data_IF_777732886743
#
_entry.id   IF_777732886743
#
_cell.length_a   1.000
_cell.length_b   1.000
_cell.length_c   1.000
_cell.angle_alpha   90.00
_cell.angle_beta   90.00
_cell.angle_gamma   90.00
#
_symmetry.space_group_name_H-M   'P 1'
#
loop_
_entity.id
_entity.type
_entity.pdbx_description
1 polymer ?
2 non-polymer ?
3 non-polymer ?
4 water ?
#
# COMPACT_ATOMS: atom_id res chain seq x y z
N UNK A 24 9.99 1.80 -28.63
CA UNK A 24 9.68 0.55 -29.30
C UNK A 24 8.39 -0.08 -28.81
N UNK A 25 7.55 0.73 -28.17
CA UNK A 25 6.23 0.32 -27.74
C UNK A 25 5.22 0.56 -28.87
N UNK A 26 4.16 -0.24 -28.86
CA UNK A 26 3.08 -0.01 -29.82
C UNK A 26 2.26 1.20 -29.39
N UNK A 27 1.45 1.69 -30.32
CA UNK A 27 0.57 2.82 -30.00
C UNK A 27 -0.45 2.44 -28.93
N UNK A 28 -0.89 1.18 -28.91
CA UNK A 28 -1.76 0.72 -27.83
C UNK A 28 -1.01 0.72 -26.49
N UNK A 29 0.26 0.31 -26.51
CA UNK A 29 1.06 0.32 -25.29
C UNK A 29 1.36 1.75 -24.85
N UNK A 30 1.64 2.64 -25.79
CA UNK A 30 1.89 4.04 -25.43
C UNK A 30 0.64 4.69 -24.85
N UNK A 31 -0.53 4.44 -25.45
CA UNK A 31 -1.77 4.96 -24.91
C UNK A 31 -2.07 4.37 -23.54
N UNK A 32 -1.73 3.09 -23.35
CA UNK A 32 -1.99 2.43 -22.08
C UNK A 32 -1.21 3.08 -20.94
N UNK A 33 0.07 3.40 -21.19
CA UNK A 33 0.88 4.05 -20.16
C UNK A 33 0.38 5.47 -19.93
N UNK A 34 -0.03 6.16 -20.99
CA UNK A 34 -0.52 7.53 -20.84
C UNK A 34 -1.76 7.59 -19.95
N UNK A 35 -2.67 6.64 -20.12
CA UNK A 35 -3.89 6.64 -19.30
C UNK A 35 -3.57 6.29 -17.86
N UNK A 36 -2.64 5.36 -17.64
CA UNK A 36 -2.24 5.01 -16.27
C UNK A 36 -1.55 6.19 -15.60
N UNK A 37 -0.61 6.83 -16.30
CA UNK A 37 0.06 8.00 -15.73
C UNK A 37 -0.94 9.14 -15.50
N UNK A 38 -1.91 9.29 -16.39
CA UNK A 38 -2.94 10.31 -16.21
C UNK A 38 -3.76 10.03 -14.96
N UNK A 39 -4.17 8.77 -14.78
CA UNK A 39 -4.94 8.40 -13.58
C UNK A 39 -4.10 8.58 -12.32
N UNK A 40 -2.80 8.27 -12.40
CA UNK A 40 -1.92 8.45 -11.26
C UNK A 40 -1.76 9.94 -10.92
N UNK A 41 -1.60 10.78 -11.94
CA UNK A 41 -1.41 12.21 -11.71
C UNK A 41 -2.65 12.84 -11.08
N UNK A 42 -3.84 12.39 -11.48
CA UNK A 42 -5.07 13.01 -11.01
C UNK A 42 -5.46 12.56 -9.61
N UNK A 43 -5.08 11.33 -9.22
CA UNK A 43 -5.62 10.72 -8.01
C UNK A 43 -4.59 10.44 -6.92
N UNK A 44 -3.32 10.77 -7.13
CA UNK A 44 -2.27 10.56 -6.14
C UNK A 44 -1.88 11.91 -5.57
N UNK A 45 -2.36 12.20 -4.36
CA UNK A 45 -1.99 13.41 -3.64
C UNK A 45 -0.60 13.19 -3.05
N UNK A 46 0.42 13.47 -3.86
CA UNK A 46 1.79 13.14 -3.48
C UNK A 46 2.28 13.99 -2.31
N UNK A 47 1.71 15.19 -2.15
CA UNK A 47 2.06 16.05 -1.02
C UNK A 47 1.10 15.90 0.15
N UNK A 48 0.07 15.07 0.01
CA UNK A 48 -0.90 14.81 1.09
C UNK A 48 -1.56 16.10 1.55
N UNK A 49 -1.73 17.05 0.63
CA UNK A 49 -2.23 18.37 1.02
C UNK A 49 -3.68 18.31 1.47
N UNK A 50 -4.43 17.32 1.00
CA UNK A 50 -5.85 17.19 1.33
C UNK A 50 -6.12 16.10 2.36
N UNK A 51 -5.08 15.60 3.03
CA UNK A 51 -5.25 14.68 4.14
C UNK A 51 -5.38 15.52 5.41
N UNK A 52 -6.61 15.70 5.87
CA UNK A 52 -6.92 16.57 6.99
C UNK A 52 -7.83 15.85 7.98
N UNK A 53 -8.07 16.50 9.12
CA UNK A 53 -9.02 16.05 10.13
C UNK A 53 -8.71 14.66 10.65
N UNK A 54 -7.46 14.22 10.55
CA UNK A 54 -7.09 12.90 11.03
C UNK A 54 -6.90 12.92 12.54
N UNK A 55 -7.05 11.75 13.15
CA UNK A 55 -6.84 11.60 14.57
C UNK A 55 -5.35 11.44 14.87
N UNK A 56 -4.97 11.82 16.09
CA UNK A 56 -3.61 11.74 16.58
C UNK A 56 -3.63 11.10 17.96
N UNK A 57 -2.52 10.50 18.39
CA UNK A 57 -2.47 9.91 19.73
C UNK A 57 -2.77 10.95 20.80
N UNK A 58 -3.42 10.49 21.88
CA UNK A 58 -3.81 11.39 22.94
C UNK A 58 -2.62 12.04 23.62
N UNK A 59 -2.89 13.16 24.27
CA UNK A 59 -1.86 13.92 24.97
C UNK A 59 -1.87 13.56 26.46
N UNK A 74 -10.41 -16.36 28.34
CA UNK A 74 -9.56 -17.07 29.29
C UNK A 74 -8.22 -17.43 28.67
N UNK A 75 -8.24 -18.43 27.79
CA UNK A 75 -7.05 -18.85 27.05
C UNK A 75 -7.17 -18.63 25.55
N UNK A 76 -8.35 -18.89 24.98
CA UNK A 76 -8.59 -18.61 23.56
C UNK A 76 -8.74 -17.13 23.28
N UNK A 77 -9.19 -16.35 24.26
CA UNK A 77 -9.28 -14.90 24.15
C UNK A 77 -8.05 -14.20 24.70
N UNK A 78 -7.05 -14.95 25.18
CA UNK A 78 -5.80 -14.38 25.66
C UNK A 78 -4.60 -14.70 24.77
N UNK A 79 -4.60 -15.87 24.12
CA UNK A 79 -3.58 -16.17 23.12
C UNK A 79 -3.63 -15.19 21.96
N UNK A 80 -4.76 -14.53 21.75
CA UNK A 80 -4.83 -13.46 20.74
C UNK A 80 -3.92 -12.30 21.12
N UNK A 81 -3.96 -11.91 22.40
CA UNK A 81 -3.26 -10.70 22.84
C UNK A 81 -1.76 -10.82 22.64
N UNK A 82 -1.19 -12.00 22.90
CA UNK A 82 0.24 -12.19 22.65
C UNK A 82 0.57 -12.07 21.17
N UNK A 83 -0.36 -12.49 20.31
CA UNK A 83 -0.14 -12.37 18.87
C UNK A 83 -0.35 -10.94 18.41
N UNK A 84 -1.37 -10.27 18.94
CA UNK A 84 -1.61 -8.87 18.58
C UNK A 84 -0.47 -8.00 19.09
N UNK A 85 0.04 -8.30 20.30
CA UNK A 85 1.17 -7.54 20.83
C UNK A 85 2.40 -7.70 19.95
N UNK A 86 2.65 -8.92 19.46
CA UNK A 86 3.77 -9.13 18.56
C UNK A 86 3.55 -8.43 17.22
N UNK A 87 2.29 -8.38 16.77
CA UNK A 87 1.98 -7.73 15.50
C UNK A 87 2.27 -6.23 15.58
N UNK A 88 1.80 -5.58 16.63
CA UNK A 88 1.90 -4.13 16.71
C UNK A 88 3.34 -3.66 16.88
N UNK A 89 4.13 -4.36 17.69
CA UNK A 89 5.52 -3.98 17.92
C UNK A 89 6.45 -4.51 16.85
N UNK A 90 5.92 -5.09 15.76
CA UNK A 90 6.76 -5.57 14.67
C UNK A 90 7.59 -4.42 14.10
N UNK A 91 6.92 -3.43 13.53
CA UNK A 91 7.55 -2.20 13.06
C UNK A 91 6.83 -1.02 13.70
N UNK A 92 7.56 -0.26 14.53
CA UNK A 92 7.03 0.94 15.14
C UNK A 92 7.62 2.17 14.46
N UNK A 93 6.82 3.23 14.39
CA UNK A 93 7.24 4.46 13.73
C UNK A 93 6.95 5.64 14.65
N UNK A 94 7.83 6.64 14.58
CA UNK A 94 7.56 7.94 15.15
C UNK A 94 6.88 8.80 14.09
N UNK A 95 6.16 9.82 14.55
CA UNK A 95 5.33 10.65 13.70
C UNK A 95 5.71 12.11 13.88
N UNK A 96 5.87 12.82 12.76
CA UNK A 96 6.25 14.23 12.78
C UNK A 96 5.27 15.04 11.95
N UNK A 97 4.81 16.16 12.50
CA UNK A 97 3.96 17.12 11.80
C UNK A 97 4.73 18.42 11.64
N UNK A 98 4.95 18.83 10.39
CA UNK A 98 5.51 20.14 10.09
C UNK A 98 4.35 21.06 9.73
N UNK A 99 4.06 22.02 10.62
CA UNK A 99 2.98 22.93 10.36
C UNK A 99 3.32 23.91 9.25
N UNK A 100 2.26 24.45 8.63
CA UNK A 100 2.44 25.45 7.58
C UNK A 100 3.12 26.71 8.09
N UNK A 101 3.15 26.90 9.41
CA UNK A 101 3.76 28.09 10.01
C UNK A 101 5.23 27.89 10.36
N UNK A 102 5.76 26.69 10.22
CA UNK A 102 7.13 26.39 10.59
C UNK A 102 7.29 25.62 11.88
N UNK A 103 6.20 25.39 12.62
CA UNK A 103 6.27 24.62 13.85
C UNK A 103 6.35 23.13 13.54
N UNK A 104 6.82 22.36 14.52
CA UNK A 104 7.01 20.92 14.37
C UNK A 104 6.50 20.22 15.62
N UNK A 105 5.52 19.34 15.46
CA UNK A 105 5.15 18.37 16.48
C UNK A 105 5.85 17.05 16.19
N UNK A 106 6.31 16.38 17.25
CA UNK A 106 6.95 15.08 17.14
C UNK A 106 6.35 14.14 18.17
N UNK A 107 5.93 12.95 17.71
CA UNK A 107 5.35 11.95 18.58
C UNK A 107 6.26 10.73 18.61
N UNK A 108 6.76 10.39 19.81
CA UNK A 108 7.51 9.17 20.01
C UNK A 108 6.61 8.14 20.67
N UNK A 109 6.36 6.99 20.05
CA UNK A 109 5.38 6.04 20.60
C UNK A 109 5.89 5.41 21.88
N UNK A 110 5.00 4.85 22.70
CA UNK A 110 5.42 4.22 23.95
C UNK A 110 5.85 2.77 23.75
N UNK A 111 6.62 2.27 24.71
CA UNK A 111 6.97 0.87 24.75
C UNK A 111 5.81 0.04 25.28
N UNK A 112 5.80 -1.24 24.91
CA UNK A 112 4.77 -2.14 25.40
C UNK A 112 4.99 -2.43 26.88
N UNK A 113 4.04 -1.99 27.72
CA UNK A 113 4.07 -2.27 29.14
C UNK A 113 2.87 -3.11 29.58
N UNK A 114 2.26 -3.85 28.66
CA UNK A 114 1.18 -4.74 28.97
C UNK A 114 -0.21 -4.15 28.90
N UNK A 115 -0.36 -2.91 28.46
CA UNK A 115 -1.65 -2.27 28.45
C UNK A 115 -2.12 -1.81 27.07
N UNK A 116 -3.08 -0.88 27.06
CA UNK A 116 -3.69 -0.41 25.83
C UNK A 116 -2.86 0.64 25.10
N UNK A 117 -1.68 0.98 25.61
CA UNK A 117 -0.85 2.01 24.98
C UNK A 117 -0.30 1.58 23.63
N UNK A 118 -0.30 0.27 23.35
CA UNK A 118 0.18 -0.21 22.05
C UNK A 118 -0.77 0.12 20.92
N UNK A 119 -1.99 0.56 21.23
CA UNK A 119 -2.99 0.90 20.22
C UNK A 119 -3.05 2.39 19.92
N UNK A 120 -2.12 3.19 20.46
CA UNK A 120 -2.27 4.64 20.42
C UNK A 120 -2.22 5.19 19.00
N UNK A 121 -1.43 4.57 18.12
CA UNK A 121 -1.29 5.07 16.76
C UNK A 121 -2.30 4.46 15.78
N UNK A 122 -3.11 3.50 16.23
CA UNK A 122 -4.06 2.86 15.33
C UNK A 122 -5.09 3.82 14.74
N UNK A 123 -5.74 4.69 15.51
CA UNK A 123 -6.72 5.60 14.88
C UNK A 123 -6.12 6.49 13.81
N UNK A 124 -4.87 6.93 14.00
CA UNK A 124 -4.21 7.72 12.96
C UNK A 124 -3.87 6.86 11.75
N UNK A 125 -3.34 5.66 11.98
CA UNK A 125 -3.01 4.77 10.87
C UNK A 125 -4.26 4.42 10.07
N UNK A 126 -5.40 4.27 10.75
CA UNK A 126 -6.65 4.01 10.05
C UNK A 126 -7.05 5.19 9.17
N UNK A 127 -6.91 6.40 9.70
CA UNK A 127 -7.28 7.58 8.91
C UNK A 127 -6.37 7.76 7.70
N UNK A 128 -5.06 7.55 7.88
CA UNK A 128 -4.14 7.67 6.75
C UNK A 128 -4.38 6.58 5.72
N UNK A 129 -4.56 5.34 6.18
CA UNK A 129 -4.84 4.23 5.26
C UNK A 129 -6.14 4.51 4.48
N UNK A 130 -7.18 4.95 5.19
CA UNK A 130 -8.44 5.29 4.53
C UNK A 130 -8.23 6.36 3.48
N UNK A 131 -7.40 7.37 3.77
CA UNK A 131 -7.14 8.42 2.80
C UNK A 131 -6.43 7.85 1.57
N UNK A 132 -5.47 6.96 1.78
CA UNK A 132 -4.80 6.32 0.64
C UNK A 132 -5.77 5.47 -0.16
N UNK A 133 -6.66 4.74 0.52
CA UNK A 133 -7.61 3.88 -0.17
C UNK A 133 -8.53 4.68 -1.07
N UNK A 134 -8.97 5.87 -0.62
CA UNK A 134 -9.82 6.71 -1.45
C UNK A 134 -9.12 7.12 -2.73
N UNK A 135 -7.83 7.45 -2.64
CA UNK A 135 -7.06 7.74 -3.85
C UNK A 135 -6.90 6.51 -4.73
N UNK A 136 -6.76 5.34 -4.11
CA UNK A 136 -6.66 4.10 -4.87
C UNK A 136 -7.95 3.84 -5.63
N UNK A 137 -9.10 4.01 -4.95
CA UNK A 137 -10.38 3.76 -5.58
C UNK A 137 -10.62 4.76 -6.71
N UNK A 138 -10.26 6.02 -6.49
CA UNK A 138 -10.36 7.01 -7.57
C UNK A 138 -9.43 6.66 -8.73
N UNK A 139 -8.28 6.05 -8.42
CA UNK A 139 -7.35 5.63 -9.47
C UNK A 139 -7.97 4.57 -10.37
N UNK A 140 -8.58 3.54 -9.76
CA UNK A 140 -9.17 2.46 -10.53
C UNK A 140 -10.37 2.94 -11.33
N UNK A 141 -11.29 3.66 -10.69
CA UNK A 141 -12.54 4.08 -11.35
C UNK A 141 -12.28 4.91 -12.61
N UNK A 142 -11.11 5.51 -12.73
CA UNK A 142 -10.81 6.37 -13.86
C UNK A 142 -10.23 5.58 -15.03
N UNK A 143 -9.53 4.48 -14.74
CA UNK A 143 -8.93 3.68 -15.81
C UNK A 143 -10.05 3.04 -16.63
N UNK A 144 -9.97 3.21 -17.94
CA UNK A 144 -11.03 2.73 -18.83
C UNK A 144 -11.18 1.22 -18.74
N UNK A 145 -10.06 0.49 -18.73
CA UNK A 145 -10.13 -0.97 -18.64
C UNK A 145 -10.83 -1.42 -17.37
N UNK A 146 -10.72 -0.63 -16.30
CA UNK A 146 -11.40 -0.94 -15.04
C UNK A 146 -12.87 -0.52 -15.08
N UNK A 147 -13.14 0.65 -15.66
CA UNK A 147 -14.51 1.16 -15.75
C UNK A 147 -15.41 0.21 -16.53
N UNK A 148 -14.86 -0.50 -17.52
CA UNK A 148 -15.65 -1.34 -18.40
C UNK A 148 -16.04 -2.67 -17.77
N UNK A 149 -15.38 -3.07 -16.69
CA UNK A 149 -15.71 -4.33 -16.03
C UNK A 149 -17.06 -4.20 -15.32
N UNK A 150 -17.73 -5.32 -15.07
CA UNK A 150 -18.95 -5.27 -14.25
C UNK A 150 -18.65 -4.72 -12.87
N UNK A 151 -19.63 -4.03 -12.29
CA UNK A 151 -19.42 -3.32 -11.04
C UNK A 151 -19.04 -4.27 -9.91
N UNK A 152 -19.57 -5.50 -9.93
CA UNK A 152 -19.23 -6.46 -8.89
C UNK A 152 -17.77 -6.90 -9.00
N UNK A 153 -17.24 -7.00 -10.23
CA UNK A 153 -15.84 -7.34 -10.39
C UNK A 153 -14.93 -6.17 -10.01
N UNK A 154 -15.38 -4.94 -10.30
CA UNK A 154 -14.65 -3.76 -9.85
C UNK A 154 -14.47 -3.78 -8.34
N UNK A 155 -15.56 -4.06 -7.61
CA UNK A 155 -15.50 -4.11 -6.16
C UNK A 155 -14.62 -5.27 -5.70
N UNK A 156 -14.72 -6.41 -6.37
CA UNK A 156 -13.90 -7.56 -6.01
C UNK A 156 -12.42 -7.27 -6.22
N UNK A 157 -12.08 -6.60 -7.33
CA UNK A 157 -10.68 -6.28 -7.59
C UNK A 157 -10.17 -5.24 -6.60
N UNK A 158 -10.98 -4.24 -6.27
CA UNK A 158 -10.56 -3.22 -5.31
C UNK A 158 -10.38 -3.81 -3.91
N UNK A 159 -11.31 -4.66 -3.49
CA UNK A 159 -11.14 -5.34 -2.20
C UNK A 159 -9.87 -6.16 -2.17
N UNK A 160 -9.46 -6.71 -3.31
CA UNK A 160 -8.30 -7.58 -3.34
C UNK A 160 -6.97 -6.86 -3.39
N UNK A 161 -6.93 -5.70 -4.04
CA UNK A 161 -5.66 -5.04 -4.35
C UNK A 161 -5.49 -3.68 -3.70
N UNK A 162 -6.47 -3.20 -2.92
CA UNK A 162 -6.35 -1.85 -2.36
C UNK A 162 -5.12 -1.71 -1.48
N UNK A 163 -4.85 -2.72 -0.65
CA UNK A 163 -3.68 -2.66 0.22
C UNK A 163 -2.38 -2.68 -0.60
N UNK A 164 -2.34 -3.50 -1.65
CA UNK A 164 -1.12 -3.61 -2.45
C UNK A 164 -0.82 -2.31 -3.19
N UNK A 165 -1.83 -1.71 -3.80
CA UNK A 165 -1.62 -0.42 -4.47
C UNK A 165 -1.29 0.68 -3.48
N UNK A 166 -1.83 0.59 -2.26
CA UNK A 166 -1.46 1.54 -1.21
C UNK A 166 0.01 1.43 -0.85
N UNK A 167 0.52 0.20 -0.77
CA UNK A 167 1.93 0.01 -0.46
C UNK A 167 2.81 0.44 -1.62
N UNK A 168 2.37 0.20 -2.85
CA UNK A 168 3.14 0.66 -4.01
C UNK A 168 3.26 2.17 -4.03
N UNK A 169 2.18 2.87 -3.67
CA UNK A 169 2.25 4.33 -3.63
C UNK A 169 3.10 4.82 -2.46
N UNK A 170 3.06 4.11 -1.33
CA UNK A 170 3.89 4.46 -0.19
C UNK A 170 5.38 4.35 -0.52
N UNK A 171 5.75 3.40 -1.37
CA UNK A 171 7.16 3.19 -1.67
C UNK A 171 7.75 4.37 -2.43
N UNK A 172 6.94 5.08 -3.21
CA UNK A 172 7.45 6.22 -3.96
C UNK A 172 7.79 7.40 -3.06
N UNK A 173 7.23 7.45 -1.85
CA UNK A 173 7.57 8.48 -0.87
C UNK A 173 8.42 7.93 0.26
N UNK A 174 8.86 6.68 0.15
CA UNK A 174 9.74 6.09 1.16
C UNK A 174 11.17 6.56 0.95
N UNK A 175 11.81 7.02 2.03
CA UNK A 175 13.21 7.42 1.99
C UNK A 175 14.02 6.30 2.64
N UNK A 176 14.67 5.48 1.81
CA UNK A 176 15.42 4.34 2.31
C UNK A 176 16.72 4.75 3.00
N UNK A 177 17.17 6.00 2.84
CA UNK A 177 18.37 6.46 3.54
C UNK A 177 18.06 6.81 4.98
N UNK A 178 16.90 7.41 5.24
CA UNK A 178 16.49 7.78 6.59
C UNK A 178 15.43 6.84 7.16
N UNK A 179 14.95 5.88 6.37
CA UNK A 179 13.89 5.00 6.83
C UNK A 179 12.62 5.72 7.18
N UNK A 180 12.20 6.69 6.36
CA UNK A 180 11.04 7.52 6.63
C UNK A 180 10.14 7.56 5.41
N UNK A 181 8.84 7.46 5.63
CA UNK A 181 7.84 7.72 4.60
C UNK A 181 7.50 9.20 4.68
N UNK A 182 7.89 9.96 3.66
CA UNK A 182 7.72 11.41 3.65
C UNK A 182 6.39 11.73 2.99
N UNK A 183 5.37 12.00 3.80
CA UNK A 183 4.03 12.27 3.32
C UNK A 183 3.68 13.74 3.55
N UNK A 184 4.33 14.61 2.78
CA UNK A 184 4.01 16.03 2.84
C UNK A 184 4.40 16.59 4.19
N UNK A 185 3.42 17.19 4.87
CA UNK A 185 3.66 17.70 6.22
C UNK A 185 3.95 16.59 7.21
N UNK A 186 3.57 15.36 6.89
CA UNK A 186 3.70 14.22 7.79
C UNK A 186 4.92 13.38 7.42
N UNK A 187 5.61 12.89 8.44
CA UNK A 187 6.73 11.98 8.28
C UNK A 187 6.58 10.83 9.28
N UNK A 188 6.86 9.61 8.82
CA UNK A 188 6.78 8.41 9.65
C UNK A 188 8.15 7.73 9.62
N UNK A 189 8.89 7.85 10.71
CA UNK A 189 10.27 7.39 10.80
C UNK A 189 10.35 6.11 11.61
N UNK A 190 11.04 5.10 11.07
CA UNK A 190 11.23 3.85 11.79
C UNK A 190 12.13 4.05 12.99
N UNK A 191 11.69 3.53 14.14
CA UNK A 191 12.44 3.70 15.39
C UNK A 191 13.61 2.71 15.47
N UNK A 196 20.83 -3.37 15.22
CA UNK A 196 20.63 -2.34 14.22
C UNK A 196 19.48 -2.64 13.27
N UNK A 197 19.64 -2.24 12.01
CA UNK A 197 18.62 -2.40 11.00
C UNK A 197 18.53 -3.80 10.43
N UNK A 198 19.43 -4.71 10.85
CA UNK A 198 19.39 -6.07 10.31
C UNK A 198 18.17 -6.83 10.80
N UNK A 199 17.86 -6.73 12.10
CA UNK A 199 16.68 -7.38 12.65
C UNK A 199 15.37 -6.72 12.22
N UNK A 200 15.43 -5.50 11.68
CA UNK A 200 14.24 -4.81 11.19
C UNK A 200 13.83 -5.24 9.79
N UNK A 201 14.81 -5.51 8.91
CA UNK A 201 14.49 -6.02 7.58
C UNK A 201 13.93 -7.43 7.61
N UNK A 202 13.85 -8.07 8.78
CA UNK A 202 13.15 -9.34 8.89
C UNK A 202 11.64 -9.16 8.76
N UNK A 203 11.13 -7.96 8.98
CA UNK A 203 9.73 -7.68 8.72
C UNK A 203 9.48 -7.72 7.20
N UNK A 204 8.57 -8.58 6.72
CA UNK A 204 8.42 -8.77 5.27
C UNK A 204 8.00 -7.51 4.51
N UNK A 205 6.99 -6.82 5.04
CA UNK A 205 6.52 -5.56 4.41
C UNK A 205 7.65 -4.56 4.29
N UNK A 206 8.57 -4.60 5.24
CA UNK A 206 9.62 -3.62 5.37
C UNK A 206 10.82 -3.98 4.48
N UNK A 207 11.14 -5.28 4.42
CA UNK A 207 12.11 -5.73 3.43
C UNK A 207 11.63 -5.45 2.01
N UNK A 208 10.32 -5.52 1.80
CA UNK A 208 9.74 -5.21 0.49
C UNK A 208 10.00 -3.76 0.10
N UNK A 209 9.78 -2.83 1.04
CA UNK A 209 9.96 -1.42 0.73
C UNK A 209 11.41 -1.09 0.39
N UNK A 210 12.36 -1.70 1.10
CA UNK A 210 13.77 -1.45 0.81
C UNK A 210 14.18 -2.09 -0.50
N UNK A 211 13.74 -3.32 -0.76
CA UNK A 211 14.13 -4.00 -2.00
C UNK A 211 13.50 -3.32 -3.22
N UNK A 212 12.24 -2.90 -3.11
CA UNK A 212 11.60 -2.24 -4.24
C UNK A 212 12.22 -0.87 -4.51
N UNK A 213 12.55 -0.13 -3.45
CA UNK A 213 13.20 1.17 -3.63
C UNK A 213 14.56 1.03 -4.30
N UNK A 214 15.24 -0.10 -4.07
CA UNK A 214 16.56 -0.31 -4.65
C UNK A 214 16.50 -0.40 -6.16
N UNK A 215 15.39 -0.90 -6.71
CA UNK A 215 15.28 -1.05 -8.16
C UNK A 215 15.24 0.28 -8.88
N UNK A 216 14.95 1.37 -8.17
CA UNK A 216 14.95 2.73 -8.74
C UNK A 216 14.04 2.81 -9.95
N UNK A 217 12.77 2.45 -9.74
CA UNK A 217 11.81 2.39 -10.83
C UNK A 217 11.35 3.78 -11.25
N UNK A 218 10.95 3.89 -12.51
CA UNK A 218 10.33 5.11 -13.01
C UNK A 218 8.89 5.20 -12.52
N UNK A 219 8.29 6.38 -12.73
CA UNK A 219 6.87 6.54 -12.42
C UNK A 219 6.02 5.62 -13.29
N UNK A 220 6.42 5.44 -14.55
CA UNK A 220 5.67 4.56 -15.45
C UNK A 220 5.71 3.12 -14.99
N UNK A 221 6.82 2.68 -14.41
CA UNK A 221 6.93 1.31 -13.93
C UNK A 221 6.15 1.09 -12.65
N UNK A 222 6.09 2.11 -11.78
CA UNK A 222 5.27 2.01 -10.58
C UNK A 222 3.79 1.88 -10.92
N UNK A 223 3.32 2.70 -11.86
CA UNK A 223 1.90 2.68 -12.19
C UNK A 223 1.53 1.42 -12.97
N UNK A 224 2.48 0.85 -13.71
CA UNK A 224 2.23 -0.43 -14.36
C UNK A 224 2.14 -1.55 -13.33
N UNK A 225 2.96 -1.47 -12.27
CA UNK A 225 2.81 -2.43 -11.17
C UNK A 225 1.45 -2.32 -10.52
N UNK A 226 0.96 -1.08 -10.34
CA UNK A 226 -0.37 -0.89 -9.75
C UNK A 226 -1.45 -1.51 -10.64
N UNK A 227 -1.29 -1.42 -11.96
CA UNK A 227 -2.28 -2.00 -12.86
C UNK A 227 -2.23 -3.52 -12.82
N UNK A 228 -1.03 -4.10 -12.84
CA UNK A 228 -0.91 -5.56 -12.78
C UNK A 228 -1.49 -6.09 -11.48
N UNK A 229 -1.23 -5.39 -10.37
CA UNK A 229 -1.80 -5.80 -9.08
C UNK A 229 -3.31 -5.62 -9.05
N UNK A 230 -3.80 -4.52 -9.62
CA UNK A 230 -5.23 -4.25 -9.61
C UNK A 230 -6.01 -5.30 -10.40
N UNK A 231 -5.48 -5.69 -11.56
CA UNK A 231 -6.15 -6.65 -12.44
C UNK A 231 -5.68 -8.08 -12.22
N UNK A 232 -5.51 -8.49 -10.96
CA UNK A 232 -5.22 -9.88 -10.66
C UNK A 232 -6.50 -10.69 -10.79
N UNK A 233 -6.56 -11.62 -11.75
CA UNK A 233 -7.84 -12.28 -12.06
C UNK A 233 -8.32 -13.29 -11.02
N UNK A 234 -7.58 -13.51 -9.94
CA UNK A 234 -7.92 -14.57 -8.98
C UNK A 234 -8.21 -14.02 -7.59
N UNK A 235 -8.70 -12.78 -7.50
CA UNK A 235 -9.16 -12.28 -6.23
C UNK A 235 -10.49 -12.94 -5.88
N UNK A 236 -10.81 -13.06 -4.58
CA UNK A 236 -12.09 -13.67 -4.19
C UNK A 236 -13.27 -12.89 -4.75
N UNK A 237 -14.13 -13.59 -5.48
CA UNK A 237 -15.36 -13.02 -5.99
C UNK A 237 -15.34 -12.55 -7.42
N UNK A 238 -14.22 -12.68 -8.12
CA UNK A 238 -14.14 -12.22 -9.50
C UNK A 238 -14.90 -13.18 -10.41
N UNK A 239 -15.71 -12.64 -11.32
CA UNK A 239 -16.47 -13.43 -12.27
C UNK A 239 -15.82 -13.47 -13.64
N UNK A 240 -15.51 -12.31 -14.22
CA UNK A 240 -14.86 -12.23 -15.53
C UNK A 240 -13.36 -12.54 -15.40
N UNK A 241 -13.08 -13.77 -14.96
CA UNK A 241 -11.70 -14.19 -14.76
C UNK A 241 -10.91 -14.16 -16.05
N UNK A 242 -11.58 -14.40 -17.18
CA UNK A 242 -10.88 -14.39 -18.47
C UNK A 242 -10.58 -12.97 -18.94
N UNK A 243 -11.53 -12.05 -18.77
CA UNK A 243 -11.32 -10.68 -19.20
C UNK A 243 -10.22 -10.03 -18.38
N UNK A 244 -10.25 -10.22 -17.06
CA UNK A 244 -9.25 -9.60 -16.19
C UNK A 244 -7.88 -10.18 -16.46
N UNK A 245 -7.80 -11.50 -16.71
CA UNK A 245 -6.51 -12.12 -16.96
C UNK A 245 -5.86 -11.59 -18.23
N UNK A 246 -6.65 -11.42 -19.29
CA UNK A 246 -6.10 -10.88 -20.54
C UNK A 246 -5.66 -9.43 -20.36
N UNK A 247 -6.40 -8.65 -19.56
CA UNK A 247 -5.99 -7.28 -19.29
C UNK A 247 -4.69 -7.25 -18.48
N UNK A 248 -4.54 -8.16 -17.52
CA UNK A 248 -3.35 -8.18 -16.69
C UNK A 248 -2.11 -8.60 -17.48
N UNK A 249 -2.20 -9.71 -18.21
CA UNK A 249 -1.13 -10.12 -19.11
C UNK A 249 -0.75 -8.98 -20.04
N UNK A 250 -1.71 -8.12 -20.34
CA UNK A 250 -1.45 -7.03 -21.28
C UNK A 250 -0.71 -5.89 -20.60
N UNK A 251 -1.05 -5.56 -19.35
CA UNK A 251 -0.24 -4.61 -18.60
C UNK A 251 1.17 -5.14 -18.34
N UNK A 252 1.32 -6.45 -18.19
CA UNK A 252 2.64 -7.02 -17.97
C UNK A 252 3.48 -6.95 -19.25
N UNK A 253 2.86 -7.22 -20.40
CA UNK A 253 3.59 -7.12 -21.67
C UNK A 253 4.06 -5.68 -21.89
N UNK A 254 3.20 -4.71 -21.58
CA UNK A 254 3.60 -3.31 -21.72
C UNK A 254 4.78 -2.97 -20.82
N UNK A 255 4.76 -3.45 -19.57
CA UNK A 255 5.87 -3.21 -18.65
C UNK A 255 7.14 -3.87 -19.16
N UNK A 256 7.04 -5.13 -19.59
CA UNK A 256 8.19 -5.82 -20.16
C UNK A 256 8.75 -5.06 -21.36
N UNK A 257 7.87 -4.58 -22.23
CA UNK A 257 8.32 -3.83 -23.40
C UNK A 257 8.90 -2.47 -23.00
N UNK A 258 8.28 -1.79 -22.03
CA UNK A 258 8.80 -0.51 -21.57
C UNK A 258 10.24 -0.65 -21.07
N UNK A 259 10.49 -1.69 -20.28
CA UNK A 259 11.83 -1.90 -19.74
C UNK A 259 12.82 -2.19 -20.85
N UNK A 260 12.42 -2.99 -21.84
CA UNK A 260 13.33 -3.33 -22.93
C UNK A 260 13.67 -2.09 -23.77
N UNK A 261 12.73 -1.17 -23.91
CA UNK A 261 12.97 0.00 -24.75
C UNK A 261 13.76 1.08 -24.05
N UNK A 262 13.63 1.19 -22.73
CA UNK A 262 14.16 2.34 -22.01
C UNK A 262 15.23 1.98 -20.98
N UNK A 263 15.65 0.73 -20.89
CA UNK A 263 16.64 0.30 -19.90
C UNK A 263 17.56 -0.75 -20.50
N UNK A 264 18.56 -0.33 -21.29
CA UNK A 264 19.53 -1.29 -21.84
C UNK A 264 20.67 -1.64 -20.90
N UNK A 265 20.78 -0.94 -19.77
CA UNK A 265 21.95 -1.08 -18.92
C UNK A 265 22.02 -2.47 -18.32
N UNK A 266 23.22 -3.06 -18.20
CA UNK A 266 23.34 -4.41 -17.62
C UNK A 266 22.85 -4.50 -16.19
N UNK A 267 22.68 -3.38 -15.49
CA UNK A 267 22.11 -3.42 -14.15
C UNK A 267 20.62 -3.71 -14.17
N UNK A 268 19.95 -3.49 -15.30
CA UNK A 268 18.53 -3.73 -15.43
C UNK A 268 18.22 -5.03 -16.16
N UNK A 269 19.22 -5.89 -16.34
CA UNK A 269 18.94 -7.25 -16.80
C UNK A 269 18.02 -7.94 -15.81
N UNK A 270 17.01 -8.63 -16.33
CA UNK A 270 16.02 -9.34 -15.54
C UNK A 270 15.19 -8.41 -14.65
N UNK A 271 15.15 -7.12 -14.97
CA UNK A 271 14.38 -6.19 -14.12
C UNK A 271 12.91 -6.52 -14.15
N UNK A 272 12.38 -6.87 -15.34
CA UNK A 272 10.98 -7.24 -15.44
C UNK A 272 10.66 -8.42 -14.54
N UNK A 273 11.49 -9.46 -14.57
CA UNK A 273 11.25 -10.63 -13.74
C UNK A 273 11.41 -10.31 -12.27
N UNK A 274 12.35 -9.42 -11.92
CA UNK A 274 12.47 -8.96 -10.54
C UNK A 274 11.20 -8.24 -10.10
N UNK A 275 10.67 -7.36 -10.96
CA UNK A 275 9.45 -6.65 -10.64
C UNK A 275 8.29 -7.61 -10.42
N UNK A 276 8.14 -8.58 -11.33
CA UNK A 276 7.05 -9.56 -11.19
C UNK A 276 7.21 -10.40 -9.94
N UNK A 277 8.44 -10.71 -9.54
CA UNK A 277 8.65 -11.45 -8.30
C UNK A 277 8.22 -10.62 -7.10
N UNK A 278 8.47 -9.31 -7.14
CA UNK A 278 8.06 -8.44 -6.04
C UNK A 278 6.54 -8.35 -5.94
N UNK A 279 5.85 -8.34 -7.09
CA UNK A 279 4.40 -8.30 -7.08
C UNK A 279 3.83 -9.56 -6.44
N UNK A 280 4.46 -10.71 -6.69
CA UNK A 280 4.06 -11.94 -6.02
C UNK A 280 4.29 -11.85 -4.52
N UNK A 281 5.45 -11.31 -4.11
CA UNK A 281 5.72 -11.13 -2.70
C UNK A 281 4.75 -10.14 -2.07
N UNK A 282 4.42 -9.06 -2.80
CA UNK A 282 3.49 -8.06 -2.27
C UNK A 282 2.11 -8.65 -2.03
N UNK A 283 1.62 -9.47 -2.97
CA UNK A 283 0.35 -10.15 -2.77
C UNK A 283 0.37 -11.03 -1.54
N UNK A 284 1.51 -11.67 -1.25
CA UNK A 284 1.63 -12.50 -0.05
C UNK A 284 1.70 -11.64 1.22
N UNK A 285 2.41 -10.51 1.15
CA UNK A 285 2.43 -9.57 2.26
C UNK A 285 1.03 -9.06 2.53
N UNK A 286 0.25 -8.84 1.46
CA UNK A 286 -1.14 -8.42 1.62
C UNK A 286 -1.94 -9.40 2.46
N UNK A 287 -1.77 -10.70 2.20
CA UNK A 287 -2.52 -11.70 2.96
C UNK A 287 -2.06 -11.76 4.41
N UNK A 288 -0.75 -11.63 4.65
CA UNK A 288 -0.23 -11.60 6.02
C UNK A 288 -0.82 -10.43 6.79
N UNK A 289 -0.74 -9.23 6.21
CA UNK A 289 -1.20 -8.04 6.92
C UNK A 289 -2.71 -7.98 7.03
N UNK A 290 -3.42 -8.61 6.10
CA UNK A 290 -4.87 -8.69 6.24
C UNK A 290 -5.27 -9.49 7.47
N UNK A 291 -4.56 -10.59 7.75
CA UNK A 291 -4.84 -11.37 8.94
C UNK A 291 -4.36 -10.65 10.20
N UNK A 292 -3.25 -9.92 10.11
CA UNK A 292 -2.82 -9.11 11.24
C UNK A 292 -3.87 -8.06 11.59
N UNK A 293 -4.41 -7.40 10.56
CA UNK A 293 -5.44 -6.38 10.79
C UNK A 293 -6.69 -7.00 11.42
N UNK A 294 -7.14 -8.14 10.89
CA UNK A 294 -8.35 -8.76 11.42
C UNK A 294 -8.16 -9.29 12.83
N UNK A 295 -6.95 -9.75 13.16
CA UNK A 295 -6.67 -10.11 14.56
C UNK A 295 -6.78 -8.88 15.45
N UNK A 296 -6.13 -7.78 15.06
CA UNK A 296 -6.18 -6.55 15.85
C UNK A 296 -7.61 -6.01 15.91
N UNK A 297 -8.36 -6.17 14.83
CA UNK A 297 -9.72 -5.64 14.79
C UNK A 297 -10.65 -6.42 15.71
N UNK A 298 -10.49 -7.75 15.76
CA UNK A 298 -11.34 -8.58 16.59
C UNK A 298 -11.18 -8.28 18.09
N UNK A 299 -10.12 -7.58 18.47
CA UNK A 299 -9.72 -7.46 19.86
C UNK A 299 -9.73 -5.98 20.28
N UNK A 300 -9.41 -5.10 19.32
CA UNK A 300 -9.40 -3.66 19.54
C UNK A 300 -9.90 -3.00 18.26
N UNK A 301 -11.22 -2.79 18.16
CA UNK A 301 -11.79 -2.26 16.91
C UNK A 301 -11.25 -0.88 16.59
N UNK A 302 -10.96 -0.66 15.30
CA UNK A 302 -10.39 0.62 14.88
C UNK A 302 -10.58 0.87 13.38
N UNK A 303 -11.00 -0.16 12.65
CA UNK A 303 -11.16 -0.02 11.21
C UNK A 303 -12.24 1.00 10.89
N UNK A 304 -11.95 1.88 9.93
CA UNK A 304 -12.92 2.86 9.48
C UNK A 304 -14.01 2.17 8.66
N UNK A 305 -15.15 2.83 8.46
CA UNK A 305 -16.18 2.25 7.59
C UNK A 305 -15.67 1.82 6.22
N UNK A 306 -14.80 2.62 5.60
CA UNK A 306 -14.25 2.23 4.31
C UNK A 306 -13.33 1.02 4.45
N UNK A 307 -12.54 0.97 5.53
CA UNK A 307 -11.71 -0.21 5.78
C UNK A 307 -12.57 -1.44 6.01
N UNK A 308 -13.68 -1.30 6.75
CA UNK A 308 -14.59 -2.42 6.94
C UNK A 308 -15.14 -2.93 5.60
N UNK A 309 -15.48 -2.00 4.70
CA UNK A 309 -15.99 -2.39 3.40
C UNK A 309 -14.96 -3.16 2.60
N UNK A 310 -13.71 -2.67 2.59
CA UNK A 310 -12.66 -3.32 1.81
C UNK A 310 -12.25 -4.66 2.39
N UNK A 311 -12.48 -4.90 3.67
CA UNK A 311 -12.05 -6.13 4.33
C UNK A 311 -13.21 -7.03 4.73
N UNK A 312 -14.41 -6.78 4.22
CA UNK A 312 -15.53 -7.68 4.39
C UNK A 312 -16.27 -7.60 5.71
N UNK A 313 -15.85 -6.72 6.62
CA UNK A 313 -16.54 -6.59 7.90
C UNK A 313 -17.94 -6.04 7.65
N UNK A 314 -18.95 -6.78 8.08
CA UNK A 314 -20.34 -6.45 7.77
C UNK A 314 -20.95 -5.43 8.72
N UNK A 315 -20.49 -5.37 9.97
CA UNK A 315 -21.02 -4.44 10.95
C UNK A 315 -21.88 -5.06 12.02
N UNK A 316 -22.06 -6.39 12.02
CA UNK A 316 -22.83 -7.07 13.03
C UNK A 316 -22.04 -8.26 13.54
N UNK A 317 -22.01 -8.44 14.86
CA UNK A 317 -21.26 -9.53 15.47
C UNK A 317 -21.87 -10.88 15.14
#
# INVERSE_FOLDING_TARGET
MKKGHHHHHHGSERTGTQPLGVQGLTEEQRMMIRELMDAQMKTFDTTFSHFKNFRLPGVLSSGCELPESLQAPSREEAAKWSQVRKDLCSLKVSLQLRGEDGSVWNYKPPADSGGKEIFSLLPHMADMSTYMFKGIISFAKVISYFRDLPIEDQISLLKGAAFELCQLRFNTVFNAETGTWECGRLSYCLEDTAGGFQQLLLEPMLKFHYMLKKLQLHEEEYVLMQAISLFSPDRPGVLQHRVVDQLQEQFAITLKSYIECNRPQPAHRFLFLKIMAMLTELRSINAQHTQRLLRIQDIHPFATPLMQELFGITGSLVPR
#
